data_IF_217502148574
#
_entry.id   IF_217502148574
#
_cell.length_a   1.000
_cell.length_b   1.000
_cell.length_c   1.000
_cell.angle_alpha   90.00
_cell.angle_beta   90.00
_cell.angle_gamma   90.00
#
_symmetry.space_group_name_H-M   'P 1'
#
loop_
_entity.id
_entity.type
_entity.pdbx_description
1 polymer ?
#
# COMPACT_ATOMS: atom_id res chain seq x y z
N UNK A 1 19.21 38.32 -40.86
CA UNK A 1 19.65 37.31 -41.52
C UNK A 1 20.27 36.05 -40.94
N UNK A 2 21.16 35.94 -40.16
CA UNK A 2 21.75 34.85 -39.75
C UNK A 2 21.02 34.04 -38.10
N UNK A 3 20.12 35.32 -37.31
CA UNK A 3 19.32 34.59 -36.59
C UNK A 3 18.11 33.75 -36.90
N UNK A 4 17.56 33.93 -38.14
CA UNK A 4 16.33 33.63 -38.77
C UNK A 4 16.88 32.15 -39.61
N UNK A 5 18.16 32.09 -39.98
CA UNK A 5 18.36 30.92 -40.43
C UNK A 5 18.82 29.58 -39.73
N UNK A 6 19.63 30.38 -37.82
CA UNK A 6 19.21 29.92 -37.11
C UNK A 6 18.28 28.79 -36.65
N UNK A 7 17.50 29.79 -36.10
CA UNK A 7 15.66 29.28 -36.15
C UNK A 7 15.46 28.08 -37.05
N UNK A 8 15.52 28.39 -38.51
CA UNK A 8 15.33 27.91 -39.63
C UNK A 8 16.12 26.28 -39.26
N UNK A 9 16.95 26.20 -39.52
CA UNK A 9 17.60 25.30 -38.66
C UNK A 9 17.18 23.84 -37.34
N UNK A 10 17.87 24.85 -37.19
CA UNK A 10 16.95 23.83 -35.44
C UNK A 10 15.58 23.60 -35.64
N UNK A 11 14.33 23.88 -36.31
CA UNK A 11 13.12 23.54 -36.56
C UNK A 11 13.22 22.49 -37.63
N UNK A 12 13.96 22.28 -38.86
CA UNK A 12 14.61 20.89 -39.52
C UNK A 12 14.92 19.84 -38.53
N UNK A 13 15.83 20.40 -38.08
CA UNK A 13 16.45 19.33 -37.18
C UNK A 13 15.39 18.42 -36.24
N UNK A 14 14.27 19.57 -35.62
CA UNK A 14 13.29 18.64 -34.38
C UNK A 14 12.39 18.33 -35.69
N UNK A 15 12.19 18.66 -36.92
CA UNK A 15 11.47 17.73 -38.06
C UNK A 15 11.99 16.34 -37.81
N UNK A 16 12.96 16.18 -38.03
CA UNK A 16 13.62 15.15 -38.62
C UNK A 16 13.33 13.91 -37.20
N UNK A 17 14.05 14.64 -36.15
CA UNK A 17 13.96 13.72 -35.30
C UNK A 17 12.25 13.34 -34.93
N UNK A 18 11.70 13.90 -35.45
CA UNK A 18 9.53 13.54 -35.19
C UNK A 18 9.46 12.59 -36.10
N UNK A 19 10.17 12.71 -37.45
CA UNK A 19 9.85 12.03 -38.62
C UNK A 19 10.33 10.28 -38.34
N UNK A 20 11.98 10.68 -37.79
CA UNK A 20 12.69 9.38 -37.27
C UNK A 20 12.00 8.75 -36.27
N UNK A 21 11.15 9.50 -35.04
CA UNK A 21 10.29 8.66 -34.18
C UNK A 21 8.80 8.10 -34.56
N UNK A 22 8.59 8.61 -35.69
CA UNK A 22 7.39 8.01 -36.24
C UNK A 22 7.57 7.19 -37.72
N UNK A 23 8.38 7.07 -37.92
CA UNK A 23 8.95 5.94 -39.12
C UNK A 23 9.27 4.66 -38.04
N UNK A 24 8.98 4.54 -36.52
CA UNK A 24 9.15 3.59 -35.81
C UNK A 24 10.68 3.07 -35.50
N UNK A 25 11.59 3.24 -35.93
CA UNK A 25 12.56 2.64 -35.96
C UNK A 25 13.64 2.86 -34.54
N UNK A 26 13.00 3.27 -33.60
CA UNK A 26 13.02 3.05 -32.07
C UNK A 26 12.11 1.89 -31.38
N UNK A 27 11.17 1.43 -32.37
CA UNK A 27 10.07 0.41 -31.84
C UNK A 27 9.88 -0.54 -32.47
N UNK A 28 10.21 -0.59 -33.31
CA UNK A 28 10.34 -2.05 -34.25
C UNK A 28 11.47 -3.36 -34.22
N UNK A 29 11.80 -3.59 -33.06
CA UNK A 29 12.79 -4.47 -32.88
C UNK A 29 12.02 -5.63 -31.24
N UNK A 30 11.06 -5.30 -31.12
CA UNK A 30 10.26 -6.52 -29.92
C UNK A 30 9.44 -7.37 -30.69
N UNK A 31 8.47 -6.72 -32.09
CA UNK A 31 7.30 -7.82 -32.66
C UNK A 31 7.47 -8.65 -33.05
N UNK A 32 8.65 -9.54 -33.61
CA UNK A 32 8.75 -10.22 -34.95
C UNK A 32 9.77 -11.85 -34.15
N UNK A 33 10.09 -11.70 -32.53
CA UNK A 33 10.97 -12.80 -32.43
C UNK A 33 10.28 -13.30 -30.69
N UNK A 34 9.42 -13.03 -30.00
CA UNK A 34 8.89 -12.74 -28.71
C UNK A 34 7.27 -13.10 -28.59
N UNK A 35 6.72 -14.12 -29.62
CA UNK A 35 4.94 -13.69 -29.44
C UNK A 35 4.62 -14.90 -28.76
N UNK A 36 5.40 -15.38 -28.17
CA UNK A 36 4.92 -16.84 -26.85
C UNK A 36 5.37 -16.64 -25.70
N UNK A 37 6.75 -15.85 -25.65
CA UNK A 37 7.27 -16.32 -24.42
C UNK A 37 7.11 -14.74 -22.96
N UNK A 38 6.93 -13.67 -23.82
CA UNK A 38 6.87 -12.45 -23.06
C UNK A 38 5.39 -12.50 -21.83
N UNK A 39 4.22 -13.48 -23.02
CA UNK A 39 3.15 -13.43 -22.30
C UNK A 39 3.45 -14.02 -21.09
N UNK A 40 4.42 -15.08 -20.50
CA UNK A 40 4.63 -15.88 -19.47
C UNK A 40 5.39 -15.35 -18.23
N UNK A 41 6.10 -13.56 -18.87
CA UNK A 41 6.90 -13.18 -17.98
C UNK A 41 5.80 -11.96 -16.73
N UNK A 42 4.76 -11.80 -18.00
CA UNK A 42 3.85 -10.22 -17.62
C UNK A 42 2.19 -11.39 -16.53
N UNK A 43 2.24 -12.93 -16.52
CA UNK A 43 0.90 -13.27 -15.98
C UNK A 43 1.61 -13.38 -14.67
N UNK A 44 0.58 -13.44 -14.08
CA UNK A 44 0.66 -13.84 -12.47
C UNK A 44 0.95 -15.72 -12.03
N UNK A 45 1.91 -15.96 -11.08
CA UNK A 45 2.10 -16.88 -10.80
C UNK A 45 1.12 -17.78 -10.19
N UNK A 46 0.24 -18.87 -10.61
CA UNK A 46 -0.67 -19.76 -10.21
C UNK A 46 -0.53 -21.23 -9.81
N UNK A 47 1.04 -21.35 -10.01
CA UNK A 47 1.93 -22.79 -9.62
C UNK A 47 1.11 -23.19 -10.77
N UNK A 48 1.58 -22.82 -11.91
CA UNK A 48 1.28 -23.80 -13.47
C UNK A 48 -0.34 -23.83 -14.03
N UNK A 49 -1.35 -23.57 -12.93
CA UNK A 49 -2.42 -23.58 -13.70
C UNK A 49 -3.43 -22.32 -13.96
N UNK A 50 -3.93 -22.84 -15.14
CA UNK A 50 -4.58 -21.54 -16.12
C UNK A 50 -5.16 -20.43 -14.99
N UNK A 51 -5.74 -19.25 -14.74
CA UNK A 51 -6.24 -18.62 -13.98
C UNK A 51 -7.66 -18.85 -13.82
N UNK A 52 -8.21 -19.37 -12.77
CA UNK A 52 -9.43 -19.63 -12.99
C UNK A 52 -10.43 -18.59 -11.95
N UNK A 53 -9.91 -17.28 -11.74
CA UNK A 53 -11.07 -16.54 -10.41
C UNK A 53 -10.49 -15.01 -10.89
N UNK A 54 -11.42 -14.19 -10.48
CA UNK A 54 -10.66 -12.61 -10.28
C UNK A 54 -9.56 -13.07 -8.99
N UNK A 55 -8.45 -12.69 -8.96
CA UNK A 55 -8.07 -12.11 -7.39
C UNK A 55 -8.33 -11.65 -6.56
N UNK A 56 -9.87 -11.20 -6.26
CA UNK A 56 -10.05 -10.90 -5.34
C UNK A 56 -9.35 -10.96 -4.03
N UNK A 57 -8.48 -10.94 -3.75
CA UNK A 57 -7.65 -10.83 -2.05
C UNK A 57 -9.15 -10.48 -0.99
N UNK A 58 -9.48 -11.82 -1.28
CA UNK A 58 -10.71 -11.77 0.12
C UNK A 58 -9.83 -11.82 1.61
N UNK A 59 -9.38 -10.28 1.57
CA UNK A 59 -8.91 -10.32 2.76
C UNK A 59 -9.88 -10.54 4.27
N UNK A 60 -9.57 -10.98 5.42
CA UNK A 60 -10.69 -11.52 5.75
C UNK A 60 -11.03 -10.39 6.74
N UNK A 61 -12.45 -10.11 6.99
CA UNK A 61 -13.05 -8.85 7.71
C UNK A 61 -12.15 -9.03 9.50
N UNK A 62 -11.72 -10.20 9.39
CA UNK A 62 -10.86 -10.51 10.90
C UNK A 62 -9.71 -9.42 11.03
N UNK A 63 -8.81 -9.28 9.80
CA UNK A 63 -7.52 -8.40 9.76
C UNK A 63 -8.06 -7.41 10.29
N UNK A 64 -9.37 -6.48 9.31
CA UNK A 64 -10.02 -5.50 9.26
C UNK A 64 -9.77 -4.76 10.38
N UNK A 65 -10.89 -6.01 11.46
CA UNK A 65 -11.10 -5.42 12.76
C UNK A 65 -10.00 -5.21 13.40
N UNK A 66 -9.30 -6.42 13.10
CA UNK A 66 -8.07 -6.45 14.16
C UNK A 66 -6.94 -4.80 14.33
N UNK A 67 -6.67 -4.51 12.94
CA UNK A 67 -6.10 -3.57 12.80
C UNK A 67 -6.98 -2.26 13.22
N UNK A 68 -8.23 -1.80 13.63
CA UNK A 68 -8.72 -0.89 14.09
C UNK A 68 -9.05 -0.70 15.68
N UNK A 69 -8.55 -2.42 16.06
CA UNK A 69 -8.91 -1.98 17.63
C UNK A 69 -7.09 -2.11 18.30
N UNK A 70 -5.90 -2.31 17.43
CA UNK A 70 -5.00 -1.88 17.69
C UNK A 70 -4.60 -1.06 17.73
N UNK A 71 -5.32 0.23 16.93
CA UNK A 71 -5.35 1.60 16.83
C UNK A 71 -5.41 2.43 18.18
N UNK A 72 -6.81 1.98 18.44
CA UNK A 72 -8.14 2.19 19.57
C UNK A 72 -7.16 1.61 21.07
N UNK A 73 -6.16 0.42 21.05
CA UNK A 73 -5.62 0.66 22.35
C UNK A 73 -4.01 1.36 21.97
N UNK A 74 -3.71 1.25 20.79
CA UNK A 74 -2.33 2.54 21.19
C UNK A 74 -2.77 3.64 21.46
N UNK A 75 -3.82 4.54 20.93
CA UNK A 75 -4.13 5.73 21.51
C UNK A 75 -4.67 5.30 23.37
N UNK A 76 -5.03 4.49 23.71
CA UNK A 76 -5.00 4.21 25.09
C UNK A 76 -4.24 4.25 25.90
N UNK A 77 -3.02 3.22 25.69
CA UNK A 77 -1.62 3.38 26.02
C UNK A 77 -1.04 4.66 25.63
N UNK A 78 -0.90 5.24 24.76
CA UNK A 78 -0.65 6.83 24.61
C UNK A 78 -0.56 7.82 25.66
N UNK A 79 -2.62 7.99 26.35
CA UNK A 79 -2.99 8.60 27.24
C UNK A 79 -2.19 7.70 28.75
N UNK A 80 -2.39 6.53 28.82
CA UNK A 80 -1.59 5.98 30.21
C UNK A 80 -0.24 6.29 30.28
N UNK A 81 0.63 6.85 29.06
CA UNK A 81 1.78 7.21 29.13
C UNK A 81 1.73 8.79 30.11
N UNK A 82 1.04 9.48 29.30
CA UNK A 82 1.14 11.27 29.92
C UNK A 82 1.02 11.02 31.40
N UNK A 83 0.01 9.29 32.25
CA UNK A 83 -0.06 9.72 33.53
C UNK A 83 1.17 9.39 34.32
N UNK A 84 2.12 9.10 32.92
CA UNK A 84 3.71 8.84 33.88
C UNK A 84 4.56 10.45 33.72
N UNK A 85 4.10 10.72 33.28
CA UNK A 85 4.85 12.16 33.09
C UNK A 85 4.32 13.08 33.68
N UNK A 86 2.97 13.59 34.27
CA UNK A 86 2.70 14.17 34.68
C UNK A 86 1.87 13.31 36.51
N UNK A 87 2.88 14.26 37.58
CA UNK A 87 2.47 13.49 39.33
C UNK A 87 0.70 13.58 39.18
N UNK A 88 0.96 12.17 39.92
CA UNK A 88 -0.81 11.51 40.28
C UNK A 88 -1.20 12.51 41.90
N UNK A 89 -2.21 13.56 41.41
CA UNK A 89 -2.93 13.71 42.80
C UNK A 89 -4.05 12.73 42.89
N UNK A 90 -3.91 12.47 44.50
CA UNK A 90 -4.85 11.83 45.23
C UNK A 90 -6.57 11.22 44.57
N UNK A 91 -6.69 12.47 44.19
CA UNK A 91 -8.54 12.66 43.47
C UNK A 91 -8.32 12.09 41.79
N UNK A 92 -7.14 11.83 41.10
CA UNK A 92 -6.82 11.84 39.74
C UNK A 92 -6.73 10.00 39.91
N UNK A 93 -5.94 9.60 40.81
CA UNK A 93 -5.74 8.47 40.88
C UNK A 93 -6.93 7.29 40.41
N UNK A 94 -7.85 7.54 41.43
CA UNK A 94 -9.47 6.52 41.13
C UNK A 94 -9.24 6.72 39.76
N UNK A 95 -9.53 7.82 38.77
CA UNK A 95 -9.81 7.91 37.42
C UNK A 95 -9.47 6.96 36.72
N UNK A 96 -7.72 6.93 37.06
CA UNK A 96 -6.98 6.14 36.08
C UNK A 96 -6.65 4.77 36.36
N UNK A 97 -7.55 4.08 37.76
CA UNK A 97 -7.51 2.95 37.91
C UNK A 97 -8.90 2.08 37.28
N UNK A 98 -9.96 3.42 37.36
CA UNK A 98 -10.73 2.86 36.20
C UNK A 98 -10.44 2.93 34.84
N UNK A 99 -9.61 3.29 34.26
CA UNK A 99 -9.05 3.40 33.16
C UNK A 99 -8.20 1.85 32.87
N UNK A 100 -7.58 2.04 33.49
CA UNK A 100 -6.57 0.67 33.18
C UNK A 100 -7.87 -0.87 33.19
N UNK A 101 -8.87 -0.87 34.40
CA UNK A 101 -9.78 -1.73 34.31
C UNK A 101 -10.58 -1.77 32.77
N UNK A 102 -11.19 -0.49 32.16
CA UNK A 102 -11.30 -0.86 30.89
C UNK A 102 -10.65 -0.68 29.72
N UNK A 103 -9.39 -0.64 30.03
CA UNK A 103 -8.10 -1.45 28.88
C UNK A 103 -8.16 -2.80 29.19
N UNK A 104 -8.21 -3.37 30.06
CA UNK A 104 -8.15 -4.87 30.43
C UNK A 104 -9.84 -5.40 30.34
N UNK A 105 -10.53 -4.89 30.51
CA UNK A 105 -11.89 -5.50 30.11
C UNK A 105 -11.87 -5.40 28.25
N UNK A 106 -11.67 -4.35 27.63
CA UNK A 106 -11.33 -4.57 26.31
C UNK A 106 -10.78 -5.75 25.89
N UNK A 107 -9.34 -5.70 26.02
CA UNK A 107 -8.71 -6.74 25.98
C UNK A 107 -9.28 -8.35 25.89
N UNK A 108 -10.00 -8.46 26.74
CA UNK A 108 -10.47 -9.85 27.30
C UNK A 108 -11.49 -9.82 26.48
N UNK A 109 -12.27 -9.03 26.31
CA UNK A 109 -13.47 -9.10 25.22
C UNK A 109 -13.13 -9.40 24.05
N UNK A 110 -11.81 -8.52 23.26
CA UNK A 110 -11.03 -9.20 22.20
C UNK A 110 -10.81 -10.73 21.71
N UNK A 111 -10.15 -10.96 22.97
CA UNK A 111 -9.99 -12.32 22.88
C UNK A 111 -11.05 -13.54 22.90
N UNK A 112 -11.72 -13.18 23.59
CA UNK A 112 -13.27 -14.21 23.67
C UNK A 112 -14.09 -14.27 22.17
N UNK A 113 -13.62 -12.77 21.78
CA UNK A 113 -14.17 -12.96 20.46
C UNK A 113 -13.05 -13.70 19.10
N UNK A 114 -12.13 -14.01 19.48
CA UNK A 114 -11.84 -15.17 18.64
C UNK A 114 -11.08 -14.22 17.37
N UNK A 115 -10.93 -12.87 17.62
CA UNK A 115 -10.39 -12.43 16.71
C UNK A 115 -8.62 -12.31 16.40
N UNK A 116 -8.08 -13.08 17.69
CA UNK A 116 -6.74 -13.24 17.57
C UNK A 116 -6.24 -14.77 17.04
N UNK A 117 -7.42 -15.56 17.32
CA UNK A 117 -7.01 -17.13 16.83
C UNK A 117 -6.81 -17.07 15.57
N UNK A 118 -5.61 -17.36 14.79
CA UNK A 118 -5.30 -16.82 13.44
C UNK A 118 -5.87 -18.36 12.92
N UNK A 119 -5.84 -19.03 13.66
CA UNK A 119 -5.71 -20.72 12.93
C UNK A 119 -7.56 -21.12 13.26
N UNK A 120 -8.10 -21.15 12.47
CA UNK A 120 -9.38 -22.28 12.57
C UNK A 120 -9.43 -23.46 11.58
#
# INVERSE_FOLDING_TARGET
MFSTLVVFIMLVVLGLIIYMYMLGYWGINYSVSIGNSLNTWFSSFECGFINHGCSENFFSFSYLSLLVLFVIFDLEVSLLLNVSFDGVWFNSYFCYLLFILLLVGGYIIEVLLGYVSWVS
#
